data_IF_588494425557
#
_entry.id   IF_588494425557
#
_cell.length_a   1.000
_cell.length_b   1.000
_cell.length_c   1.000
_cell.angle_alpha   90.00
_cell.angle_beta   90.00
_cell.angle_gamma   90.00
#
_symmetry.space_group_name_H-M   'P 1'
#
loop_
_entity.id
_entity.type
_entity.pdbx_description
1 polymer ?
#
# COMPACT_ATOMS: atom_id res chain seq x y z
N UNK A 1 11.57 6.79 -9.44
CA UNK A 1 11.60 8.15 -9.51
C UNK A 1 11.33 8.62 -8.49
N UNK A 2 11.98 10.08 -9.05
CA UNK A 2 11.18 11.28 -7.87
C UNK A 2 10.61 12.00 -8.13
N UNK A 3 8.85 11.74 -7.59
CA UNK A 3 8.17 12.36 -7.96
C UNK A 3 7.77 14.06 -8.00
N UNK A 4 8.70 14.93 -6.94
CA UNK A 4 8.27 16.20 -7.04
C UNK A 4 7.03 16.75 -6.04
N UNK A 5 6.18 15.59 -5.11
CA UNK A 5 5.41 15.74 -4.24
C UNK A 5 5.98 15.68 -2.94
N UNK A 6 5.23 16.42 -2.48
CA UNK A 6 5.54 17.01 -1.06
C UNK A 6 4.97 15.95 0.32
N UNK A 7 5.88 15.50 1.05
CA UNK A 7 5.85 14.53 2.03
C UNK A 7 4.49 14.58 2.49
N UNK A 8 4.19 15.35 3.09
CA UNK A 8 2.64 15.95 3.79
C UNK A 8 1.05 15.31 2.50
N UNK A 9 1.78 15.75 1.20
CA UNK A 9 0.56 15.11 0.44
C UNK A 9 0.45 13.45 -0.02
N UNK A 10 1.36 12.45 0.50
CA UNK A 10 1.55 11.40 0.35
C UNK A 10 0.98 10.83 1.17
N UNK A 11 0.10 9.88 0.99
CA UNK A 11 -0.28 8.49 1.56
C UNK A 11 0.42 7.33 0.89
N UNK A 12 1.10 6.69 1.94
CA UNK A 12 2.11 4.93 1.35
C UNK A 12 0.77 4.32 1.92
N UNK A 13 0.05 3.22 1.34
CA UNK A 13 -0.41 2.05 1.08
C UNK A 13 0.44 0.41 1.08
N UNK A 14 0.23 0.23 1.73
CA UNK A 14 1.30 -1.13 1.71
C UNK A 14 0.08 -2.49 1.71
N UNK A 15 0.37 -3.67 0.71
CA UNK A 15 0.05 -4.70 0.73
C UNK A 15 0.48 -5.82 1.15
N UNK A 16 0.07 -6.61 1.98
CA UNK A 16 1.05 -7.77 2.68
C UNK A 16 0.46 -8.61 2.92
N UNK A 17 0.63 -10.10 3.27
CA UNK A 17 0.71 -11.68 3.26
C UNK A 17 -0.08 -11.53 4.78
N UNK A 18 0.19 -10.73 5.92
CA UNK A 18 0.44 -10.57 7.24
C UNK A 18 -0.57 -9.45 7.54
N UNK A 19 -1.22 -9.98 8.61
CA UNK A 19 -1.98 -9.20 9.58
C UNK A 19 -1.32 -8.25 10.62
N UNK A 20 -0.13 -9.01 11.16
CA UNK A 20 0.79 -8.41 12.34
C UNK A 20 1.72 -7.11 11.14
N UNK A 21 1.48 -6.95 10.35
CA UNK A 21 2.34 -5.62 9.64
C UNK A 21 1.28 -4.52 10.12
N UNK A 22 0.04 -4.52 9.86
CA UNK A 22 -1.31 -3.68 10.52
C UNK A 22 -0.43 -2.88 11.92
N UNK A 23 0.03 -4.03 12.42
CA UNK A 23 0.20 -3.54 13.92
C UNK A 23 1.62 -2.67 13.96
N UNK A 24 2.52 -3.70 13.36
CA UNK A 24 4.21 -3.16 13.48
C UNK A 24 3.50 -1.40 12.70
N UNK A 25 3.05 -1.45 11.51
CA UNK A 25 3.17 0.07 11.27
C UNK A 25 2.46 1.05 11.89
N UNK A 26 1.79 0.91 13.49
CA UNK A 26 0.58 2.08 13.97
C UNK A 26 2.34 2.14 15.08
N UNK A 27 3.39 1.24 14.95
CA UNK A 27 4.03 1.86 16.21
C UNK A 27 4.90 2.64 16.55
N UNK A 28 4.92 3.64 17.56
CA UNK A 28 5.45 5.12 17.14
C UNK A 28 7.06 5.54 16.47
N UNK A 29 7.81 4.34 16.94
CA UNK A 29 9.16 4.27 15.69
C UNK A 29 9.07 4.19 14.46
N UNK A 30 7.69 4.06 13.60
CA UNK A 30 7.48 3.96 12.53
C UNK A 30 7.52 5.07 11.77
N UNK A 31 8.22 6.01 11.88
CA UNK A 31 7.96 7.75 11.28
C UNK A 31 9.51 8.27 11.19
N UNK A 32 10.50 7.14 10.62
CA UNK A 32 11.88 7.55 10.46
C UNK A 32 12.07 8.93 9.38
N UNK A 33 11.23 9.05 8.51
CA UNK A 33 11.43 9.85 7.76
C UNK A 33 11.11 11.79 8.30
N UNK A 34 10.18 11.80 9.85
CA UNK A 34 9.53 12.49 9.92
C UNK A 34 7.95 12.25 10.42
N UNK A 35 7.40 11.64 9.30
CA UNK A 35 5.84 11.93 9.04
C UNK A 35 5.92 10.00 9.45
N UNK A 36 4.42 9.52 9.69
CA UNK A 36 4.41 8.14 9.11
C UNK A 36 4.76 7.17 8.10
N UNK A 37 6.13 6.12 8.14
CA UNK A 37 6.24 5.73 7.06
C UNK A 37 5.42 4.64 6.27
N UNK A 38 4.36 4.26 7.45
CA UNK A 38 3.28 3.38 6.40
C UNK A 38 2.14 3.88 6.53
N UNK A 39 1.41 4.55 6.17
CA UNK A 39 -0.08 4.82 6.45
C UNK A 39 -1.65 3.90 6.49
N UNK A 40 -1.39 3.06 5.56
CA UNK A 40 -2.66 2.05 5.77
C UNK A 40 -1.72 0.91 4.95
N UNK A 41 -2.45 -0.70 5.79
CA UNK A 41 -1.78 -1.99 5.48
C UNK A 41 -3.20 -2.71 5.30
N UNK A 42 -3.12 -3.30 3.81
CA UNK A 42 -3.94 -3.88 3.34
C UNK A 42 -3.07 -5.35 3.32
N UNK A 43 -4.18 -6.30 3.70
CA UNK A 43 -3.78 -7.86 3.57
C UNK A 43 -4.23 -8.13 1.85
N UNK A 44 -3.21 -9.11 1.51
CA UNK A 44 -3.70 -10.15 0.45
C UNK A 44 -5.06 -9.97 0.02
N UNK A 45 -5.96 -10.60 0.62
CA UNK A 45 -7.48 -11.06 1.15
C UNK A 45 -8.06 -9.50 0.63
N UNK A 46 -8.04 -8.67 1.40
CA UNK A 46 -8.77 -7.07 1.29
C UNK A 46 -8.38 -6.74 0.01
N UNK A 47 -7.29 -6.92 -0.28
CA UNK A 47 -6.66 -6.32 -2.15
C UNK A 47 -7.72 -7.11 -2.77
N UNK A 48 -7.62 -8.26 -2.58
CA UNK A 48 -8.69 -9.37 -3.37
C UNK A 48 -9.76 -8.75 -3.59
N UNK A 49 -10.43 -8.32 -2.32
CA UNK A 49 -11.84 -8.11 -2.68
C UNK A 49 -11.99 -6.85 -3.62
N UNK A 50 -10.87 -5.76 -3.04
CA UNK A 50 -11.23 -4.56 -3.34
C UNK A 50 -11.12 -4.77 -4.87
N UNK A 51 -10.82 -5.36 -5.45
CA UNK A 51 -10.62 -6.08 -7.21
C UNK A 51 -12.08 -6.36 -7.35
N UNK A 52 -12.59 -7.36 -7.08
CA UNK A 52 -13.60 -8.10 -7.21
C UNK A 52 -14.55 -6.98 -7.05
N UNK A 53 -14.92 -5.72 -6.00
CA UNK A 53 -15.97 -5.04 -5.93
C UNK A 53 -15.84 -3.71 -6.91
N UNK A 54 -14.43 -3.66 -7.36
CA UNK A 54 -14.01 -2.70 -8.18
C UNK A 54 -14.70 -3.43 -9.41
N UNK A 55 -15.36 -4.39 -9.28
CA UNK A 55 -15.41 -5.44 -11.24
C UNK A 55 -14.23 -5.85 -12.25
N UNK A 56 -13.37 -5.59 -11.38
CA UNK A 56 -12.25 -5.91 -12.43
C UNK A 56 -11.96 -7.51 -12.85
N UNK A 57 -11.75 -7.71 -13.83
CA UNK A 57 -11.79 -9.15 -14.28
C UNK A 57 -10.00 -9.72 -14.01
N UNK A 58 -9.61 -9.78 -13.21
CA UNK A 58 -8.47 -9.66 -12.69
C UNK A 58 -7.67 -11.03 -13.08
N UNK A 59 -7.85 -12.18 -14.09
CA UNK A 59 -7.60 -13.46 -14.24
C UNK A 59 -7.49 -12.90 -16.03
N UNK A 60 -7.79 -11.89 -16.68
CA UNK A 60 -7.81 -11.22 -18.25
C UNK A 60 -6.90 -9.67 -17.88
N UNK A 61 -5.90 -9.50 -17.15
CA UNK A 61 -5.16 -8.78 -17.00
C UNK A 61 -4.06 -8.93 -17.80
N UNK A 62 -3.34 -7.75 -18.77
CA UNK A 62 -2.07 -8.05 -19.02
C UNK A 62 -1.50 -7.83 -18.35
N UNK A 63 0.25 -8.48 -18.17
CA UNK A 63 1.14 -7.98 -17.49
C UNK A 63 1.46 -6.15 -17.54
N UNK A 64 1.18 -5.58 -16.14
CA UNK A 64 1.70 -3.87 -15.86
C UNK A 64 3.50 -3.84 -16.07
N UNK A 65 4.08 -2.68 -16.32
CA UNK A 65 5.29 -2.81 -15.84
C UNK A 65 5.31 -1.96 -14.30
N UNK A 66 6.51 -2.40 -13.80
CA UNK A 66 6.66 -1.59 -12.26
C UNK A 66 7.69 -0.75 -12.53
N UNK A 67 7.25 0.58 -12.00
CA UNK A 67 8.13 1.54 -11.80
C UNK A 67 9.59 1.90 -11.69
N UNK A 68 10.41 2.33 -12.15
CA UNK A 68 11.88 2.14 -11.80
C UNK A 68 12.66 3.19 -10.94
#
# INVERSE_FOLDING_TARGET
EKTGVKPEDIVVVSVMPCTAKKYEAQRPEMSASGFTDVDIVLTTRELGRMISEAGIEFQGLEDGKMDS
#
